data_IF_587251144973
#
_entry.id   IF_587251144973
#
_cell.length_a   1.000
_cell.length_b   1.000
_cell.length_c   1.000
_cell.angle_alpha   90.00
_cell.angle_beta   90.00
_cell.angle_gamma   90.00
#
_symmetry.space_group_name_H-M   'P 1'
#
loop_
_entity.id
_entity.type
_entity.pdbx_description
1 polymer ?
#
# COMPACT_ATOMS: atom_id res chain seq x y z
N UNK A 1 -39.28 30.75 -24.87
CA UNK A 1 -38.00 30.17 -25.26
C UNK A 1 -36.50 30.23 -24.38
N UNK A 2 -36.70 32.05 -24.45
CA UNK A 2 -35.54 32.37 -23.26
C UNK A 2 -35.63 31.85 -21.97
N UNK A 3 -36.75 31.48 -21.34
CA UNK A 3 -36.58 31.22 -19.76
C UNK A 3 -36.45 29.76 -19.87
N UNK A 4 -36.67 29.05 -20.88
CA UNK A 4 -36.58 27.26 -20.89
C UNK A 4 -34.82 27.20 -21.43
N UNK A 5 -34.92 27.77 -22.02
CA UNK A 5 -33.20 28.10 -21.95
C UNK A 5 -31.92 28.72 -21.19
N UNK A 6 -32.39 29.04 -20.38
CA UNK A 6 -31.68 29.65 -18.70
C UNK A 6 -32.16 28.71 -18.05
N UNK A 7 -32.81 28.12 -17.58
CA UNK A 7 -34.01 26.83 -16.88
C UNK A 7 -32.74 25.88 -17.21
N UNK A 8 -32.85 25.35 -18.92
CA UNK A 8 -31.81 24.08 -18.98
C UNK A 8 -30.02 24.26 -18.52
N UNK A 9 -29.61 25.63 -18.49
CA UNK A 9 -28.20 25.62 -18.61
C UNK A 9 -28.03 25.85 -17.02
N UNK A 10 -28.60 26.33 -16.35
CA UNK A 10 -28.85 26.18 -14.84
C UNK A 10 -29.22 24.42 -13.88
N UNK A 11 -30.30 24.09 -14.63
CA UNK A 11 -29.67 22.75 -14.11
C UNK A 11 -28.76 21.74 -14.40
N UNK A 12 -28.11 21.95 -16.08
CA UNK A 12 -27.15 21.57 -17.06
C UNK A 12 -25.80 21.68 -15.71
N UNK A 13 -25.73 23.44 -15.19
CA UNK A 13 -24.49 23.18 -14.86
C UNK A 13 -24.58 22.92 -13.01
N UNK A 14 -25.75 22.69 -12.58
CA UNK A 14 -25.98 22.41 -11.34
C UNK A 14 -25.56 20.73 -11.25
N UNK A 15 -26.29 20.13 -12.29
CA UNK A 15 -25.98 18.62 -12.74
C UNK A 15 -24.61 18.49 -12.92
N UNK A 16 -23.34 19.36 -13.41
CA UNK A 16 -21.87 19.46 -13.58
C UNK A 16 -21.38 19.33 -12.41
N UNK A 17 -21.69 20.40 -11.58
CA UNK A 17 -21.22 20.60 -10.02
C UNK A 17 -21.42 19.42 -9.44
N UNK A 18 -22.44 18.59 -9.41
CA UNK A 18 -22.77 17.62 -8.35
C UNK A 18 -22.14 17.01 -9.07
N UNK A 19 -21.78 16.22 -9.93
CA UNK A 19 -20.97 15.33 -10.63
C UNK A 19 -20.04 15.54 -10.36
N UNK A 20 -19.43 16.66 -10.52
CA UNK A 20 -17.42 16.62 -10.35
C UNK A 20 -17.55 16.25 -8.80
N UNK A 21 -18.24 17.31 -7.78
CA UNK A 21 -18.34 16.93 -6.36
C UNK A 21 -18.41 15.07 -6.09
N UNK A 22 -19.59 14.79 -6.39
CA UNK A 22 -19.52 12.97 -6.36
C UNK A 22 -18.19 12.05 -6.70
N UNK A 23 -17.83 12.33 -7.35
CA UNK A 23 -16.25 12.19 -8.54
C UNK A 23 -15.45 12.03 -7.24
N UNK A 24 -15.38 13.90 -7.03
CA UNK A 24 -13.93 13.91 -6.34
C UNK A 24 -14.23 13.21 -5.05
N UNK A 25 -15.21 13.34 -4.52
CA UNK A 25 -15.36 12.45 -2.70
C UNK A 25 -15.25 11.08 -3.21
N UNK A 26 -15.73 10.60 -3.69
CA UNK A 26 -15.62 9.18 -4.71
C UNK A 26 -14.18 8.94 -4.41
N UNK A 27 -13.37 9.37 -5.30
CA UNK A 27 -12.05 9.26 -5.11
C UNK A 27 -11.29 9.25 -4.50
N UNK A 28 -11.48 10.32 -3.26
CA UNK A 28 -10.65 10.34 -1.78
C UNK A 28 -10.96 9.08 -1.03
N UNK A 29 -12.45 8.41 -0.81
CA UNK A 29 -13.10 7.63 -0.24
C UNK A 29 -12.74 6.35 -0.95
N UNK A 30 -12.23 6.44 -1.97
CA UNK A 30 -11.84 5.30 -2.49
C UNK A 30 -9.87 4.49 -1.98
N UNK A 31 -9.87 6.19 -2.40
CA UNK A 31 -8.20 5.78 -1.77
C UNK A 31 -7.81 5.81 -0.36
N UNK A 32 -8.74 6.42 0.64
CA UNK A 32 -8.51 6.01 1.70
C UNK A 32 -8.89 4.76 2.28
N UNK A 33 -9.78 4.02 1.60
CA UNK A 33 -10.09 2.59 1.77
C UNK A 33 -8.83 1.90 1.06
N UNK A 34 -8.15 2.03 0.45
CA UNK A 34 -7.24 1.15 0.16
C UNK A 34 -5.86 1.57 1.36
N UNK A 35 -5.60 2.32 1.35
CA UNK A 35 -4.95 3.08 2.60
C UNK A 35 -4.82 2.21 3.99
N UNK A 36 -6.49 2.54 3.99
CA UNK A 36 -6.33 1.63 5.21
C UNK A 36 -6.73 0.07 5.54
N UNK A 37 -7.13 -0.19 4.32
CA UNK A 37 -6.96 -1.63 3.98
C UNK A 37 -5.54 -2.53 3.95
N UNK A 38 -4.38 -1.37 3.51
CA UNK A 38 -3.09 -2.32 3.55
C UNK A 38 -2.24 -1.88 5.23
N UNK A 39 -2.60 -0.66 5.55
CA UNK A 39 -2.52 -0.23 7.14
C UNK A 39 -2.67 -1.35 7.85
N UNK A 40 -4.56 -1.25 8.02
CA UNK A 40 -4.55 -2.65 8.52
C UNK A 40 -4.12 -4.12 8.44
N UNK A 41 -4.10 -4.64 6.95
CA UNK A 41 -2.68 -5.71 6.61
C UNK A 41 -1.69 -5.46 7.59
N UNK A 42 -0.55 -4.54 7.19
CA UNK A 42 0.51 -4.60 7.55
C UNK A 42 0.77 -4.57 9.39
N UNK A 43 -0.46 -4.13 10.00
CA UNK A 43 -0.34 -4.22 10.93
C UNK A 43 -0.91 -5.33 11.78
N UNK A 44 -1.50 -6.15 11.24
CA UNK A 44 -1.40 -7.82 11.30
C UNK A 44 -0.74 -8.61 11.37
N UNK A 45 0.16 -8.43 10.13
CA UNK A 45 1.18 -8.79 9.83
C UNK A 45 2.31 -8.66 10.84
N UNK A 46 2.83 -7.28 11.36
CA UNK A 46 3.68 -7.32 12.11
C UNK A 46 3.07 -8.04 13.59
N UNK A 47 1.50 -7.97 14.00
CA UNK A 47 1.78 -8.86 14.90
C UNK A 47 1.56 -10.37 15.11
N UNK A 48 1.94 -10.68 14.05
CA UNK A 48 2.21 -12.03 13.54
C UNK A 48 3.57 -12.59 13.44
N UNK A 49 4.74 -11.31 13.88
CA UNK A 49 5.66 -11.67 13.79
C UNK A 49 6.15 -11.94 15.02
N UNK A 50 7.07 -13.01 15.51
CA UNK A 50 7.80 -13.25 16.28
C UNK A 50 8.94 -12.04 16.44
N UNK A 51 9.25 -11.10 17.04
CA UNK A 51 10.19 -10.19 17.33
C UNK A 51 11.66 -10.77 17.93
N UNK A 52 11.55 -11.67 18.69
CA UNK A 52 12.52 -12.30 19.00
C UNK A 52 13.60 -13.20 18.30
N UNK A 53 12.26 -14.25 17.66
CA UNK A 53 12.70 -15.20 16.93
C UNK A 53 13.57 -14.34 15.32
N UNK A 54 12.67 -12.98 14.98
CA UNK A 54 13.32 -12.48 14.08
C UNK A 54 14.73 -12.12 13.95
N UNK A 55 14.94 -11.31 15.09
CA UNK A 55 16.31 -10.63 15.79
C UNK A 55 17.32 -11.90 15.41
N UNK A 56 17.00 -12.89 15.43
CA UNK A 56 18.28 -14.14 15.27
C UNK A 56 18.14 -14.45 13.82
N UNK A 57 17.43 -13.92 12.89
CA UNK A 57 17.74 -14.36 11.71
C UNK A 57 19.17 -12.97 11.19
N UNK A 58 20.00 -14.06 10.65
CA UNK A 58 21.15 -14.00 10.58
C UNK A 58 21.51 -14.05 8.89
N UNK A 59 21.50 -14.78 7.99
CA UNK A 59 21.17 -15.76 7.41
C UNK A 59 20.35 -15.91 6.12
N UNK A 60 19.78 -15.52 4.65
CA UNK A 60 18.99 -16.37 4.27
C UNK A 60 18.92 -18.18 4.10
N UNK A 61 19.65 -18.56 4.59
CA UNK A 61 19.84 -20.09 4.57
C UNK A 61 19.51 -20.56 5.76
N UNK A 62 18.73 -20.13 6.80
CA UNK A 62 17.97 -20.49 8.46
C UNK A 62 17.09 -21.30 8.05
N UNK A 63 16.77 -22.12 9.03
CA UNK A 63 14.96 -22.65 9.10
C UNK A 63 14.38 -21.72 9.51
N UNK A 64 14.96 -20.61 10.65
CA UNK A 64 13.88 -19.42 11.16
C UNK A 64 13.23 -18.22 9.99
N UNK A 65 14.46 -18.30 9.01
CA UNK A 65 14.23 -17.33 7.61
C UNK A 65 13.63 -17.96 7.02
N UNK A 66 13.57 -19.62 6.45
CA UNK A 66 12.22 -19.88 6.14
C UNK A 66 11.04 -20.14 6.50
N UNK A 67 11.03 -20.32 7.76
CA UNK A 67 9.67 -20.36 8.61
C UNK A 67 9.03 -18.89 8.48
N UNK A 68 9.83 -17.63 8.77
CA UNK A 68 9.45 -16.31 8.14
C UNK A 68 8.92 -16.29 7.31
N UNK A 69 9.30 -16.93 5.89
CA UNK A 69 9.17 -16.88 4.09
C UNK A 69 7.99 -17.03 3.61
N UNK A 70 7.70 -18.32 4.45
CA UNK A 70 6.24 -18.95 4.42
C UNK A 70 5.01 -18.47 4.87
N UNK A 71 5.63 -17.69 6.18
CA UNK A 71 4.48 -17.43 6.61
C UNK A 71 4.21 -15.73 5.74
N UNK A 72 5.01 -15.38 5.35
CA UNK A 72 4.67 -13.74 4.41
C UNK A 72 4.29 -14.38 3.42
N UNK A 73 4.62 -15.24 2.77
CA UNK A 73 4.32 -15.80 1.55
C UNK A 73 2.58 -16.22 1.49
N UNK A 74 2.47 -16.86 2.94
CA UNK A 74 0.81 -17.02 3.08
C UNK A 74 0.00 -16.02 3.19
N UNK A 75 0.66 -14.56 3.78
CA UNK A 75 0.00 -13.48 3.92
C UNK A 75 -0.22 -12.69 2.53
N UNK A 76 0.91 -12.54 1.88
CA UNK A 76 0.74 -12.37 0.38
C UNK A 76 -0.55 -13.15 -0.68
N UNK A 77 0.06 -14.43 0.00
CA UNK A 77 -1.31 -15.06 -1.26
C UNK A 77 -2.60 -14.26 -0.51
N UNK A 78 -3.17 -13.82 0.90
CA UNK A 78 -4.28 -13.96 0.97
C UNK A 78 -5.29 -13.02 0.69
N UNK A 79 -4.58 -12.01 -0.60
CA UNK A 79 -5.63 -11.06 -1.22
C UNK A 79 -4.50 -10.72 -2.28
N UNK A 80 -5.33 -10.76 -3.52
CA UNK A 80 -4.80 -10.51 -4.38
C UNK A 80 -4.22 -9.48 -5.14
N UNK A 81 -4.28 -8.09 -4.31
CA UNK A 81 -3.64 -7.01 -4.46
C UNK A 81 -2.72 -6.70 -3.73
N UNK A 82 -1.99 -7.43 -2.92
CA UNK A 82 -0.75 -7.71 -2.00
C UNK A 82 0.29 -8.15 -3.50
N UNK A 83 0.96 -7.67 -3.58
CA UNK A 83 2.51 -7.35 -4.47
C UNK A 83 3.58 -8.38 -3.65
N UNK A 84 3.70 -7.34 -2.57
CA UNK A 84 5.00 -7.69 -1.74
C UNK A 84 4.56 -7.63 -0.22
N UNK A 85 5.15 -8.48 0.53
CA UNK A 85 5.46 -8.79 2.00
C UNK A 85 6.56 -9.17 2.25
N UNK A 86 7.32 -8.31 2.52
CA UNK A 86 8.83 -8.50 3.53
C UNK A 86 9.14 -7.87 4.76
N UNK A 87 10.62 -8.09 5.05
CA UNK A 87 10.76 -7.41 6.25
C UNK A 87 12.13 -6.88 6.21
N UNK A 88 12.60 -5.83 6.89
CA UNK A 88 13.73 -5.28 6.78
C UNK A 88 14.36 -5.14 7.99
N UNK A 89 15.50 -4.25 7.80
CA UNK A 89 16.08 -3.73 8.81
C UNK A 89 16.95 -2.41 8.55
N UNK A 90 17.59 -1.51 9.78
CA UNK A 90 18.52 -0.36 9.07
C UNK A 90 19.83 -0.72 9.90
N UNK A 91 21.07 -0.33 9.14
CA UNK A 91 22.34 -0.46 9.43
C UNK A 91 23.10 0.96 9.10
N UNK A 92 24.31 1.43 9.66
CA UNK A 92 24.76 2.53 8.75
C UNK A 92 25.01 2.55 7.84
N UNK A 93 24.65 1.42 6.53
CA UNK A 93 25.10 1.12 5.28
C UNK A 93 23.80 2.18 4.81
N UNK A 94 22.57 1.79 5.25
CA UNK A 94 21.15 1.96 5.14
C UNK A 94 19.71 1.01 5.29
N UNK A 95 18.50 0.58 4.74
CA UNK A 95 17.69 -0.02 4.89
C UNK A 95 18.29 -1.37 3.82
N UNK A 96 17.99 -2.42 4.22
CA UNK A 96 17.89 -3.63 3.58
C UNK A 96 16.87 -4.67 3.88
N UNK A 97 16.90 -5.62 3.37
CA UNK A 97 15.95 -6.87 3.30
C UNK A 97 16.41 -7.88 4.16
N UNK A 98 14.98 -8.29 5.07
CA UNK A 98 15.79 -9.83 5.65
C UNK A 98 14.90 -10.98 5.19
N UNK A 99 13.80 -10.75 5.11
CA UNK A 99 12.65 -11.43 4.56
C UNK A 99 11.76 -11.02 3.56
N UNK A 100 11.69 -11.64 2.60
CA UNK A 100 11.21 -11.42 1.29
C UNK A 100 10.23 -12.79 1.38
N UNK A 101 8.54 -12.27 1.36
CA UNK A 101 8.04 -13.47 1.53
C UNK A 101 7.77 -13.84 0.14
N UNK A 102 7.89 -13.21 -1.05
CA UNK A 102 8.08 -13.83 -2.48
C UNK A 102 8.65 -15.40 -2.86
N UNK A 103 8.18 -16.26 -3.99
CA UNK A 103 8.31 -17.48 -4.28
C UNK A 103 10.33 -16.53 -4.93
N UNK A 104 11.44 -17.57 -4.57
CA UNK A 104 12.15 -17.09 -4.70
C UNK A 104 13.19 -17.03 -6.06
N UNK A 105 12.42 -17.46 -7.04
CA UNK A 105 12.41 -17.23 -8.51
C UNK A 105 11.87 -16.26 -8.66
N UNK A 106 10.85 -15.26 -7.94
CA UNK A 106 10.13 -14.34 -8.61
C UNK A 106 10.60 -12.99 -9.05
N UNK A 107 10.17 -12.76 -10.29
CA UNK A 107 10.72 -11.13 -10.26
C UNK A 107 10.72 -9.90 -9.42
N UNK A 108 11.52 -9.21 -8.67
CA UNK A 108 11.44 -8.69 -8.27
C UNK A 108 11.80 -9.15 -6.12
N UNK A 109 11.90 -10.68 -6.28
CA UNK A 109 12.49 -11.49 -5.09
C UNK A 109 14.10 -10.30 -4.45
N UNK A 110 13.90 -10.05 -3.14
CA UNK A 110 15.08 -9.60 -2.25
C UNK A 110 15.43 -10.56 -1.42
N UNK A 111 16.66 -10.50 -1.69
CA UNK A 111 17.44 -11.89 -0.82
C UNK A 111 18.02 -10.91 0.59
N UNK A 112 18.25 -12.48 1.67
CA UNK A 112 18.62 -11.76 2.95
C UNK A 112 20.04 -10.79 2.60
N UNK A 113 19.63 -9.09 2.73
CA UNK A 113 20.55 -8.41 2.99
C UNK A 113 20.70 -7.85 1.91
N UNK A 114 20.43 -7.68 0.84
CA UNK A 114 19.73 -7.36 -0.44
C UNK A 114 19.42 -5.50 0.32
N UNK A 115 20.26 -4.43 -0.36
CA UNK A 115 19.92 -3.21 0.30
C UNK A 115 18.52 -2.51 -0.66
N UNK A 116 18.16 -2.15 0.03
CA UNK A 116 16.88 -1.05 -0.63
C UNK A 116 17.40 0.05 -1.12
N UNK A 117 17.93 0.19 -2.27
CA UNK A 117 18.41 1.07 -3.46
C UNK A 117 17.67 3.09 -3.32
N UNK A 118 15.76 2.68 -3.43
CA UNK A 118 15.22 3.69 -3.64
C UNK A 118 14.32 3.79 -2.38
N UNK A 119 14.27 3.59 -0.82
CA UNK A 119 13.16 4.00 -0.38
C UNK A 119 12.67 5.32 -0.46
N UNK A 120 11.86 5.15 -0.20
CA UNK A 120 10.72 6.50 0.01
C UNK A 120 11.55 7.57 1.50
N UNK A 121 11.58 8.85 0.85
CA UNK A 121 11.95 9.40 1.92
C UNK A 121 11.08 9.75 3.04
N UNK A 122 9.77 8.89 3.43
CA UNK A 122 8.73 9.01 4.72
C UNK A 122 9.16 7.45 4.91
N UNK A 123 9.13 6.89 4.49
CA UNK A 123 10.03 5.41 4.96
C UNK A 123 11.18 5.40 6.01
N UNK A 124 12.18 6.36 5.06
CA UNK A 124 13.70 6.62 5.83
C UNK A 124 13.27 7.48 7.28
N UNK A 125 12.57 8.37 6.78
CA UNK A 125 12.32 9.36 7.67
C UNK A 125 11.54 8.45 9.24
N UNK A 126 10.54 7.80 8.78
CA UNK A 126 10.11 7.06 9.92
C UNK A 126 10.59 5.78 10.42
N UNK A 127 11.45 5.33 10.08
CA UNK A 127 12.17 4.03 9.98
C UNK A 127 12.51 3.70 11.60
N UNK A 128 13.12 4.29 12.42
CA UNK A 128 13.45 4.17 13.59
C UNK A 128 12.74 4.60 14.95
N UNK A 129 11.70 5.22 14.68
CA UNK A 129 11.07 5.68 15.46
C UNK A 129 9.60 5.68 15.27
N UNK A 130 9.48 4.30 14.71
CA UNK A 130 7.95 4.04 13.86
C UNK A 130 7.64 3.54 15.71
N UNK A 131 6.40 3.92 16.05
CA UNK A 131 5.43 2.90 17.26
C UNK A 131 4.58 2.38 16.68
N UNK A 132 4.02 3.09 15.69
CA UNK A 132 2.52 2.26 15.36
C UNK A 132 2.69 1.85 13.60
N UNK A 133 1.71 1.36 13.15
CA UNK A 133 1.87 1.16 11.88
C UNK A 133 1.79 2.55 10.88
N UNK A 134 2.05 2.49 9.68
CA UNK A 134 1.85 4.15 9.49
C UNK A 134 2.14 3.22 7.53
N UNK A 135 1.21 4.20 7.08
CA UNK A 135 0.98 4.22 5.30
C UNK A 135 1.48 5.31 4.82
N UNK A 136 2.09 5.22 3.09
CA UNK A 136 2.55 5.85 2.71
C UNK A 136 1.18 6.97 2.45
N UNK A 137 1.62 8.36 2.30
CA UNK A 137 0.36 9.25 2.07
C UNK A 137 0.26 9.47 0.38
N UNK A 138 0.90 9.12 -0.39
CA UNK A 138 0.78 8.81 -1.90
C UNK A 138 1.48 7.36 -2.25
N UNK A 139 0.84 7.03 -3.66
CA UNK A 139 1.83 5.86 -4.94
C UNK A 139 3.32 6.18 -4.60
N UNK A 140 4.76 5.78 -4.02
CA UNK A 140 5.86 5.85 -3.94
C UNK A 140 6.16 4.90 -5.68
N UNK A 141 7.23 5.04 -6.50
CA UNK A 141 7.87 4.30 -7.11
C UNK A 141 9.46 4.48 -7.12
N UNK A 142 9.77 3.46 -7.10
CA UNK A 142 10.82 2.44 -7.12
C UNK A 142 11.88 1.83 -7.95
N UNK A 143 12.72 0.96 -7.55
CA UNK A 143 13.33 0.23 -8.38
C UNK A 143 12.51 -1.18 -8.73
N UNK A 144 11.25 -1.40 -7.83
CA UNK A 144 10.25 -2.66 -8.17
C UNK A 144 9.09 -1.91 -8.64
N UNK A 145 8.74 -0.96 -8.76
CA UNK A 145 7.71 -0.43 -9.33
C UNK A 145 7.10 0.82 -7.90
N UNK A 146 5.81 0.94 -8.95
CA UNK A 146 5.13 2.03 -8.37
C UNK A 146 4.08 1.42 -7.09
N UNK A 147 3.52 1.86 -5.96
CA UNK A 147 3.17 1.32 -4.92
C UNK A 147 2.67 2.06 -4.04
N UNK A 148 1.55 1.76 -3.29
CA UNK A 148 0.85 2.00 -2.13
C UNK A 148 1.43 0.91 -1.18
N UNK A 149 2.37 1.54 -0.07
CA UNK A 149 2.80 1.20 0.85
C UNK A 149 2.68 1.25 2.35
N UNK A 150 2.64 0.53 3.11
CA UNK A 150 2.46 1.05 4.21
C UNK A 150 3.85 -0.14 5.09
N UNK A 151 3.99 0.33 6.14
CA UNK A 151 4.93 -0.22 7.35
C UNK A 151 4.66 -0.74 8.86
N UNK A 152 5.31 -1.72 9.37
CA UNK A 152 4.62 -1.66 10.69
C UNK A 152 5.99 -1.94 11.12
N UNK A 153 6.25 -1.70 12.55
CA UNK A 153 7.38 -2.08 13.32
C UNK A 153 7.40 -3.38 13.99
N UNK A 154 8.65 -4.64 13.77
CA UNK A 154 8.22 -5.52 14.58
C UNK A 154 8.97 -5.46 15.82
N UNK A 155 8.05 -5.92 16.72
CA UNK A 155 8.87 -5.51 17.96
C UNK A 155 9.05 -7.02 18.83
N UNK A 156 10.06 -6.54 19.65
CA UNK A 156 10.83 -8.04 20.48
C UNK A 156 9.82 -7.76 21.86
N UNK A 157 9.85 -9.03 22.66
CA UNK A 157 9.27 -9.36 23.87
C UNK A 157 9.42 -8.45 24.99
N UNK A 158 10.81 -7.37 25.05
CA UNK A 158 11.26 -6.19 25.53
C UNK A 158 10.73 -4.89 25.11
N UNK A 159 9.76 -5.34 24.18
CA UNK A 159 9.15 -3.53 23.31
C UNK A 159 10.36 -3.02 22.71
N UNK A 160 11.26 -3.46 22.46
CA UNK A 160 12.47 -3.05 21.36
C UNK A 160 11.96 -3.06 19.64
N UNK A 161 11.99 -2.10 19.00
CA UNK A 161 11.83 -2.39 17.59
C UNK A 161 12.94 -3.16 17.25
N UNK A 162 12.76 -4.45 16.57
CA UNK A 162 13.80 -5.04 16.41
C UNK A 162 14.08 -5.21 14.56
N UNK A 163 12.98 -4.33 13.84
CA UNK A 163 12.96 -4.61 12.45
C UNK A 163 11.17 -4.01 11.98
N UNK A 164 11.72 -3.84 10.47
CA UNK A 164 9.67 -3.21 10.04
C UNK A 164 9.33 -4.56 9.17
N UNK A 165 8.21 -4.07 8.79
CA UNK A 165 7.63 -5.35 7.95
C UNK A 165 6.82 -4.22 7.07
N UNK A 166 6.99 -4.51 5.88
CA UNK A 166 6.15 -3.42 4.70
C UNK A 166 5.31 -4.34 3.79
N UNK A 167 4.41 -4.00 3.73
CA UNK A 167 3.70 -4.34 2.60
C UNK A 167 2.80 -3.36 1.50
N UNK A 168 2.81 -3.93 0.37
CA UNK A 168 2.39 -2.98 -1.20
C UNK A 168 1.82 -3.53 -1.99
N UNK A 169 0.46 -2.40 -2.29
CA UNK A 169 -0.95 -2.97 -3.15
C UNK A 169 0.20 -2.04 -4.13
N UNK A 170 -0.28 -2.78 -5.48
CA UNK A 170 0.25 -2.28 -7.16
C UNK A 170 -0.38 -1.03 -7.10
N UNK A 171 0.02 0.51 -7.52
CA UNK A 171 -0.90 1.59 -8.15
C UNK A 171 -1.55 1.40 -9.54
N UNK A 172 -1.13 0.44 -10.45
CA UNK A 172 -1.57 -0.29 -11.28
C UNK A 172 -3.08 -0.75 -10.89
N UNK A 173 -3.68 -1.41 -9.75
CA UNK A 173 -4.81 -2.20 -9.31
C UNK A 173 -5.57 -0.25 -8.66
N UNK A 174 -5.02 0.45 -7.83
CA UNK A 174 -5.89 1.69 -7.34
C UNK A 174 -6.27 2.43 -8.38
N UNK A 175 -5.11 2.50 -9.79
CA UNK A 175 -5.55 3.49 -10.49
C UNK A 175 -6.58 2.81 -11.79
N UNK A 176 -6.42 1.80 -11.73
CA UNK A 176 -8.19 0.62 -12.83
C UNK A 176 -9.08 1.49 -11.75
N UNK A 177 -8.94 0.97 -10.66
CA UNK A 177 -10.32 1.10 -9.88
C UNK A 177 -10.99 2.28 -10.05
N UNK A 178 -9.87 3.36 -10.01
CA UNK A 178 -10.34 5.20 -10.05
C UNK A 178 -10.84 5.63 -11.03
N UNK A 179 -10.42 4.73 -12.93
CA UNK A 179 -10.40 4.55 -13.91
C UNK A 179 -12.03 4.36 -14.37
N UNK A 180 -12.86 3.04 -13.23
CA UNK A 180 -14.22 2.74 -13.41
C UNK A 180 -15.03 3.23 -13.09
N UNK A 181 -14.28 4.38 -11.48
CA UNK A 181 -15.03 4.77 -10.60
C UNK A 181 -15.90 6.75 -11.86
N UNK A 182 -14.61 6.97 -12.82
CA UNK A 182 -14.99 7.69 -13.52
C UNK A 182 -15.66 7.78 -14.90
N UNK A 183 -15.49 6.45 -15.03
CA UNK A 183 -16.59 6.12 -16.73
C UNK A 183 -18.32 5.93 -16.10
N UNK A 184 -18.07 5.56 -14.72
CA UNK A 184 -19.86 5.08 -14.28
C UNK A 184 -19.91 6.79 -14.04
N UNK A 185 -19.88 7.46 -13.33
CA UNK A 185 -19.97 8.81 -12.99
C UNK A 185 -19.79 9.49 -14.25
N UNK A 186 -19.55 9.50 -15.23
CA UNK A 186 -20.15 9.98 -16.90
C UNK A 186 -21.45 9.51 -17.43
N UNK A 187 -21.30 8.46 -17.35
CA UNK A 187 -21.93 7.39 -17.65
C UNK A 187 -24.04 8.00 -16.94
N UNK A 188 -23.42 7.84 -15.58
CA UNK A 188 -24.83 8.69 -14.68
C UNK A 188 -24.77 10.07 -14.87
N UNK A 189 -24.20 11.20 -15.47
CA UNK A 189 -24.24 12.24 -15.73
C UNK A 189 -24.85 12.39 -16.93
N UNK A 190 -24.30 11.51 -18.33
CA UNK A 190 -25.27 11.29 -19.16
C UNK A 190 -26.46 11.19 -19.19
N UNK A 191 -26.69 10.03 -18.50
CA UNK A 191 -28.32 10.01 -18.77
C UNK A 191 -29.25 10.89 -17.63
N UNK A 192 -28.45 11.46 -16.64
CA UNK A 192 -29.84 12.17 -16.31
C UNK A 192 -29.36 13.81 -16.90
N UNK A 193 -28.55 14.02 -18.07
CA UNK A 193 -28.70 14.98 -19.29
C UNK A 193 -29.37 15.14 -20.03
N UNK A 194 -30.21 13.27 -20.12
CA UNK A 194 -30.80 12.82 -21.36
C UNK A 194 -32.28 12.87 -20.58
N UNK A 195 -32.49 12.95 -19.48
CA UNK A 195 -33.70 13.21 -18.97
C UNK A 195 -34.79 14.77 -19.30
#
# INVERSE_FOLDING_TARGET
TKLIIGFSLIATFASLITALAVYTTTQRQFFENFRRRVLTAVAITALQQNGDEFERVASGSEPLYEKIRLQNLKILRSDPDFVYVYTMRKDPQGIYFVVDGNELDAEGFSAYGDRYLEPSPFLVKNFESMTQPIVEPEIYTDEFGSFLSAYAPILASDGRQVGVVGMDIAAGTVIQQQGQILIQSIGIFLVVLAM
#
